data_IF_378050495370
#
_entry.id   IF_378050495370
#
_cell.length_a   1.000
_cell.length_b   1.000
_cell.length_c   1.000
_cell.angle_alpha   90.00
_cell.angle_beta   90.00
_cell.angle_gamma   90.00
#
_symmetry.space_group_name_H-M   'P 1'
#
loop_
_entity.id
_entity.type
_entity.pdbx_description
1 polymer ?
#
# COMPACT_ATOMS: atom_id res chain seq x y z
N UNK A 1 -33.23 56.00 -17.87
CA UNK A 1 -33.74 54.78 -17.13
C UNK A 1 -32.86 53.39 -17.08
N UNK A 2 -32.09 53.46 -17.44
CA UNK A 2 -31.53 52.08 -17.66
C UNK A 2 -30.79 51.31 -16.49
N UNK A 3 -29.99 52.61 -15.69
CA UNK A 3 -29.03 52.03 -14.30
C UNK A 3 -29.65 52.07 -12.97
N UNK A 4 -30.82 52.25 -13.41
CA UNK A 4 -31.83 51.68 -11.62
C UNK A 4 -32.01 50.45 -11.73
N UNK A 5 -32.60 49.92 -12.72
CA UNK A 5 -32.94 48.54 -12.94
C UNK A 5 -31.51 47.49 -12.74
N UNK A 6 -30.30 47.91 -13.15
CA UNK A 6 -28.96 46.86 -12.68
C UNK A 6 -28.92 47.13 -11.43
N UNK A 7 -29.25 47.91 -10.40
CA UNK A 7 -29.00 48.13 -9.45
C UNK A 7 -30.06 47.14 -8.16
N UNK A 8 -30.91 46.90 -8.55
CA UNK A 8 -32.10 46.52 -8.03
C UNK A 8 -31.82 45.05 -7.82
N UNK A 9 -31.40 44.40 -9.01
CA UNK A 9 -31.17 43.02 -9.51
C UNK A 9 -29.75 42.26 -8.91
N UNK A 10 -28.85 43.23 -8.64
CA UNK A 10 -27.54 43.18 -8.27
C UNK A 10 -28.07 42.92 -6.36
N UNK A 11 -28.59 43.61 -5.83
CA UNK A 11 -28.71 43.14 -4.45
C UNK A 11 -29.80 42.09 -4.23
N UNK A 12 -30.61 41.73 -5.30
CA UNK A 12 -31.78 40.61 -4.97
C UNK A 12 -31.03 39.49 -5.30
N UNK A 13 -29.80 39.27 -5.81
CA UNK A 13 -28.83 38.49 -6.05
C UNK A 13 -28.34 37.87 -4.74
N UNK A 14 -27.28 39.12 -4.11
CA UNK A 14 -26.85 39.06 -3.12
C UNK A 14 -27.17 38.05 -2.07
N UNK A 15 -28.84 38.76 -1.67
CA UNK A 15 -29.45 38.54 -0.58
C UNK A 15 -29.85 37.01 -0.60
N UNK A 16 -29.94 36.66 -1.53
CA UNK A 16 -30.55 35.20 -2.00
C UNK A 16 -29.42 33.89 -1.96
N UNK A 17 -28.56 34.07 -2.25
CA UNK A 17 -27.13 33.73 -3.15
C UNK A 17 -26.74 33.84 -0.56
N UNK A 18 -26.07 34.65 -0.01
CA UNK A 18 -26.13 34.48 1.11
C UNK A 18 -27.25 33.94 2.18
N UNK A 19 -28.12 33.85 1.51
CA UNK A 19 -29.16 32.80 2.49
C UNK A 19 -29.21 31.62 2.47
N UNK A 20 -28.90 31.13 0.79
CA UNK A 20 -29.06 29.66 0.80
C UNK A 20 -27.95 29.07 0.76
N UNK A 21 -26.45 30.05 0.96
CA UNK A 21 -25.11 29.17 1.50
C UNK A 21 -25.10 29.26 3.12
N UNK A 22 -25.86 30.09 4.31
CA UNK A 22 -26.33 30.07 5.54
C UNK A 22 -27.60 28.57 5.67
N UNK A 23 -28.13 27.97 4.99
CA UNK A 23 -29.06 27.10 4.90
C UNK A 23 -28.86 25.48 4.60
N UNK A 24 -27.29 25.71 3.51
CA UNK A 24 -26.47 24.45 2.88
C UNK A 24 -25.73 24.27 4.53
N UNK A 25 -24.97 25.52 5.13
CA UNK A 25 -24.18 25.30 6.49
C UNK A 25 -25.43 24.48 7.43
N UNK A 26 -25.96 25.26 7.49
CA UNK A 26 -26.98 24.62 8.73
C UNK A 26 -27.08 22.95 8.53
N UNK A 27 -27.96 23.06 7.53
CA UNK A 27 -27.75 21.40 6.96
C UNK A 27 -26.75 20.50 7.33
N UNK A 28 -25.56 20.71 6.66
CA UNK A 28 -24.23 20.40 7.19
C UNK A 28 -23.65 19.85 8.16
N UNK A 29 -23.82 20.63 9.46
CA UNK A 29 -23.67 20.71 10.60
C UNK A 29 -24.87 19.88 11.21
N UNK A 30 -25.80 19.55 11.09
CA UNK A 30 -26.87 18.26 11.88
C UNK A 30 -26.91 17.21 11.63
N UNK A 31 -25.70 16.64 10.81
CA UNK A 31 -25.12 14.87 10.51
C UNK A 31 -24.11 14.69 11.94
N UNK A 32 -23.34 15.56 12.27
CA UNK A 32 -22.18 16.03 13.03
C UNK A 32 -22.22 15.40 14.60
N UNK A 33 -23.93 15.77 14.86
CA UNK A 33 -24.37 15.67 16.41
C UNK A 33 -24.84 14.45 16.73
N UNK A 34 -24.87 13.50 15.81
CA UNK A 34 -26.00 12.31 15.98
C UNK A 34 -24.29 11.34 16.86
N UNK A 35 -23.43 11.12 16.89
CA UNK A 35 -22.48 9.91 16.80
C UNK A 35 -21.78 10.58 18.33
N UNK A 36 -22.56 10.73 19.53
CA UNK A 36 -21.78 11.50 20.59
C UNK A 36 -23.11 10.52 21.85
N UNK A 37 -24.13 10.15 21.80
CA UNK A 37 -24.66 9.33 22.37
C UNK A 37 -25.04 8.04 23.07
N UNK A 38 -24.15 7.35 22.18
CA UNK A 38 -23.68 5.81 22.95
C UNK A 38 -22.56 5.39 23.71
N UNK A 39 -22.89 6.01 25.04
CA UNK A 39 -22.14 5.56 26.44
C UNK A 39 -22.00 4.04 26.26
N UNK A 40 -20.89 3.53 25.88
CA UNK A 40 -20.56 2.35 26.18
C UNK A 40 -19.63 2.37 27.64
N UNK A 41 -20.95 2.01 28.83
CA UNK A 41 -20.41 2.00 29.64
C UNK A 41 -19.57 0.83 30.02
N UNK A 42 -18.08 0.62 30.34
CA UNK A 42 -17.30 -0.34 30.14
C UNK A 42 -17.33 -1.23 32.06
N UNK A 43 -18.16 -0.41 32.54
CA UNK A 43 -18.19 -0.87 33.82
C UNK A 43 -19.11 -1.93 34.24
N UNK A 44 -20.00 -2.44 33.26
CA UNK A 44 -20.61 -3.48 33.52
C UNK A 44 -20.57 -5.10 32.49
N UNK A 45 -19.84 -4.62 31.48
CA UNK A 45 -19.05 -5.96 30.59
C UNK A 45 -18.11 -6.75 31.90
N UNK A 46 -19.23 -7.70 32.36
CA UNK A 46 -18.67 -8.76 33.67
C UNK A 46 -17.91 -9.72 32.30
N UNK A 47 -16.74 -9.44 31.91
CA UNK A 47 -15.79 -10.38 31.49
C UNK A 47 -15.76 -11.80 31.76
N UNK A 48 -16.96 -12.71 31.00
CA UNK A 48 -16.82 -13.68 31.40
C UNK A 48 -15.29 -14.45 30.69
N UNK A 49 -14.41 -14.84 31.67
CA UNK A 49 -13.41 -15.44 31.85
C UNK A 49 -13.26 -16.47 31.29
N UNK A 50 -14.80 -17.28 30.86
CA UNK A 50 -14.84 -18.87 30.41
C UNK A 50 -14.44 -18.42 28.94
N UNK A 51 -14.41 -17.55 28.14
CA UNK A 51 -14.34 -17.02 26.68
C UNK A 51 -12.66 -17.99 26.57
N UNK A 52 -12.23 -18.67 26.66
CA UNK A 52 -11.29 -19.48 25.92
C UNK A 52 -10.93 -19.26 25.03
N UNK A 53 -10.30 -17.82 24.05
CA UNK A 53 -10.17 -17.90 23.33
C UNK A 53 -9.33 -18.90 22.35
N UNK A 54 -9.82 -19.65 21.76
CA UNK A 54 -9.03 -21.17 21.59
C UNK A 54 -7.74 -20.49 20.58
N UNK A 55 -7.00 -20.96 20.59
CA UNK A 55 -5.80 -20.83 20.02
C UNK A 55 -6.13 -20.99 18.52
N UNK A 56 -6.51 -20.61 17.55
CA UNK A 56 -6.88 -20.93 16.63
C UNK A 56 -5.67 -21.94 16.02
N UNK A 57 -6.03 -23.55 15.49
CA UNK A 57 -4.76 -24.48 15.47
C UNK A 57 -3.50 -23.67 14.73
N UNK A 58 -2.51 -23.61 15.15
CA UNK A 58 -0.97 -23.51 14.55
C UNK A 58 -0.81 -24.44 13.45
N UNK A 59 -1.21 -23.56 12.08
CA UNK A 59 -0.29 -24.72 11.24
C UNK A 59 1.17 -24.67 11.66
N UNK A 60 1.78 -25.67 11.27
CA UNK A 60 3.09 -25.56 11.34
C UNK A 60 3.44 -24.66 10.34
N UNK A 61 4.25 -23.92 10.94
CA UNK A 61 5.03 -22.45 10.47
C UNK A 61 5.86 -23.22 9.72
N UNK A 62 5.78 -23.13 8.73
CA UNK A 62 6.75 -23.56 7.37
C UNK A 62 8.22 -22.68 8.16
N UNK A 63 9.18 -23.66 7.70
CA UNK A 63 10.63 -23.18 7.97
C UNK A 63 10.60 -22.11 7.51
N UNK A 64 11.57 -20.75 8.34
CA UNK A 64 11.75 -19.81 7.93
C UNK A 64 12.42 -19.49 7.01
N UNK A 65 13.36 -20.35 6.28
CA UNK A 65 14.17 -20.67 4.74
C UNK A 65 13.47 -21.01 3.54
N UNK A 66 11.78 -21.60 4.15
CA UNK A 66 11.07 -21.61 3.12
C UNK A 66 10.40 -20.58 2.61
N UNK A 67 9.88 -19.38 3.52
CA UNK A 67 9.05 -18.46 3.21
C UNK A 67 10.02 -17.49 2.94
N UNK A 68 11.78 -17.15 2.81
CA UNK A 68 12.49 -16.48 2.31
C UNK A 68 12.63 -17.20 0.69
N UNK A 69 12.68 -18.09 0.38
CA UNK A 69 12.97 -18.75 -0.87
C UNK A 69 11.54 -18.62 -1.73
N UNK A 70 10.25 -18.56 -0.93
CA UNK A 70 9.32 -18.19 -1.95
C UNK A 70 9.67 -16.88 -1.86
N UNK A 71 9.93 -15.41 -1.49
CA UNK A 71 10.11 -14.44 -1.55
C UNK A 71 10.64 -13.84 -2.23
N UNK A 72 11.71 -15.00 -2.39
CA UNK A 72 13.09 -14.65 -3.21
C UNK A 72 12.50 -14.56 -4.92
N UNK A 73 11.59 -16.02 -4.71
CA UNK A 73 10.66 -16.27 -6.40
C UNK A 73 10.20 -15.16 -6.89
N UNK A 74 8.99 -14.74 -6.04
CA UNK A 74 8.37 -13.38 -5.68
C UNK A 74 9.14 -12.04 -6.51
N UNK A 75 10.24 -11.76 -5.77
CA UNK A 75 11.11 -10.80 -6.45
C UNK A 75 11.70 -11.10 -7.45
N UNK A 76 12.67 -12.06 -7.53
CA UNK A 76 12.85 -12.55 -9.20
C UNK A 76 11.79 -12.35 -10.19
N UNK A 77 10.56 -12.68 -10.16
CA UNK A 77 9.25 -12.91 -10.69
C UNK A 77 9.02 -11.09 -11.28
N UNK A 78 9.00 -10.33 -9.97
CA UNK A 78 8.94 -8.95 -10.59
C UNK A 78 10.09 -8.19 -11.33
N UNK A 79 11.12 -8.42 -10.72
CA UNK A 79 12.29 -8.05 -11.72
C UNK A 79 12.43 -8.42 -12.92
N UNK A 80 12.12 -9.73 -12.89
CA UNK A 80 12.13 -10.18 -14.80
C UNK A 80 10.59 -9.57 -15.54
N UNK A 81 9.55 -8.98 -14.85
CA UNK A 81 9.03 -8.81 -15.95
C UNK A 81 8.76 -6.94 -16.13
N UNK A 82 9.35 -6.35 -14.96
CA UNK A 82 9.39 -5.19 -14.89
C UNK A 82 9.94 -3.79 -16.38
N UNK A 83 9.29 -3.13 -16.39
CA UNK A 83 9.81 -2.55 -17.85
C UNK A 83 10.91 -1.49 -17.20
N UNK A 84 12.28 -1.64 -17.70
CA UNK A 84 12.96 -0.52 -16.68
C UNK A 84 13.11 0.37 -17.63
N UNK A 85 12.53 0.60 -18.53
CA UNK A 85 12.51 2.28 -19.48
C UNK A 85 11.26 2.79 -18.68
N UNK A 86 10.16 2.40 -18.98
CA UNK A 86 9.15 2.65 -18.61
C UNK A 86 9.06 3.38 -17.28
N UNK A 87 9.49 2.31 -16.05
CA UNK A 87 9.91 2.75 -15.02
C UNK A 87 10.99 4.00 -14.59
N UNK A 88 11.97 4.28 -15.32
CA UNK A 88 12.16 5.86 -15.37
C UNK A 88 13.09 5.56 -14.18
N UNK A 89 13.33 4.85 -13.22
CA UNK A 89 14.21 4.54 -12.03
C UNK A 89 13.16 4.45 -10.66
N UNK A 90 11.55 4.64 -10.97
CA UNK A 90 11.27 4.07 -10.04
C UNK A 90 10.96 3.30 -9.10
N UNK A 91 10.71 2.88 -7.90
CA UNK A 91 10.58 1.51 -7.68
C UNK A 91 9.38 0.52 -7.69
N UNK A 92 9.64 -0.85 -7.58
CA UNK A 92 8.95 -1.60 -8.18
C UNK A 92 8.33 -2.61 -6.81
N UNK A 93 6.80 -2.09 -6.81
CA UNK A 93 6.14 -2.89 -5.47
C UNK A 93 6.38 -4.04 -5.85
N UNK A 94 6.73 -5.28 -4.46
CA UNK A 94 6.03 -6.69 -4.60
C UNK A 94 5.16 -7.16 -3.32
N UNK A 95 4.18 -8.10 -3.33
CA UNK A 95 4.18 -8.80 -2.13
C UNK A 95 4.10 -10.40 -2.26
N UNK A 96 4.06 -10.94 -1.68
CA UNK A 96 3.79 -12.47 -1.31
C UNK A 96 2.88 -13.08 -0.73
N UNK A 97 1.18 -13.41 -1.07
CA UNK A 97 0.64 -13.70 -0.32
C UNK A 97 0.11 -14.80 0.55
N UNK A 98 1.32 -16.33 0.04
CA UNK A 98 1.62 -17.33 0.27
C UNK A 98 2.48 -17.37 1.76
N UNK A 99 3.44 -16.14 1.86
CA UNK A 99 4.35 -15.74 3.10
C UNK A 99 3.68 -14.38 3.78
N UNK A 100 2.56 -13.66 3.46
CA UNK A 100 2.46 -12.53 4.32
C UNK A 100 3.73 -11.29 3.36
N UNK A 101 4.74 -11.82 3.02
CA UNK A 101 5.83 -10.38 2.64
C UNK A 101 5.70 -9.52 1.81
N UNK A 102 5.85 -7.95 1.80
CA UNK A 102 6.04 -7.52 0.68
C UNK A 102 7.27 -6.75 0.85
N UNK A 103 7.14 -5.57 -0.11
CA UNK A 103 8.72 -4.41 -0.04
C UNK A 103 8.27 -4.04 -1.30
N UNK A 104 9.79 -3.10 -1.74
CA UNK A 104 9.88 -2.61 -2.66
C UNK A 104 11.19 -2.90 -3.82
N UNK A 105 11.59 -2.64 -4.60
CA UNK A 105 12.93 -3.10 -5.32
C UNK A 105 13.25 -1.86 -6.12
N UNK A 106 14.41 -1.26 -5.63
CA UNK A 106 15.17 -0.37 -5.88
C UNK A 106 16.19 -0.58 -6.71
N UNK A 107 16.72 0.56 -7.01
CA UNK A 107 17.98 0.57 -7.85
C UNK A 107 18.41 -0.81 -9.16
N UNK A 108 17.20 -0.75 -9.66
CA UNK A 108 16.65 -1.41 -10.75
C UNK A 108 17.81 -1.08 -11.89
N UNK A 109 18.74 -1.99 -12.10
CA UNK A 109 19.44 -1.52 -13.61
C UNK A 109 19.72 -2.97 -14.16
N UNK A 110 19.40 -2.68 -15.75
CA UNK A 110 20.16 -3.84 -16.60
C UNK A 110 21.49 -3.65 -17.56
N UNK A 111 22.28 -4.71 -17.01
CA UNK A 111 23.97 -4.60 -17.33
C UNK A 111 23.88 -5.95 -18.08
N UNK A 112 25.42 -5.90 -18.99
CA UNK A 112 26.30 -6.92 -19.29
C UNK A 112 27.03 -7.37 -18.45
N UNK A 113 27.04 -9.00 -18.04
CA UNK A 113 28.06 -9.78 -17.08
C UNK A 113 28.31 -10.97 -17.79
N UNK A 114 29.68 -10.94 -17.94
CA UNK A 114 29.87 -12.35 -18.31
C UNK A 114 29.28 -12.65 -19.77
N UNK A 115 28.83 -11.36 -21.05
CA UNK A 115 28.16 -12.14 -22.04
C UNK A 115 26.46 -12.38 -21.74
N UNK A 116 26.17 -12.20 -20.80
CA UNK A 116 24.62 -12.43 -20.33
C UNK A 116 24.05 -11.05 -20.37
N UNK A 117 23.10 -10.76 -20.37
CA UNK A 117 22.03 -9.43 -20.26
C UNK A 117 21.45 -9.98 -18.37
N UNK A 118 22.03 -8.99 -17.64
CA UNK A 118 21.55 -9.28 -16.31
C UNK A 118 21.29 -7.90 -15.50
N UNK A 119 20.07 -7.94 -14.53
CA UNK A 119 19.40 -7.20 -13.83
C UNK A 119 19.84 -7.19 -12.41
N UNK A 120 20.48 -5.91 -11.89
CA UNK A 120 21.06 -5.54 -10.50
C UNK A 120 19.87 -5.11 -9.94
N UNK A 121 19.51 -5.62 -8.34
CA UNK A 121 18.77 -4.73 -7.99
C UNK A 121 18.67 -4.31 -6.59
N UNK A 122 18.14 -3.65 -5.57
CA UNK A 122 17.88 -4.15 -4.29
C UNK A 122 16.74 -3.88 -3.81
N UNK A 123 15.96 -4.82 -3.01
CA UNK A 123 14.96 -5.21 -2.61
C UNK A 123 14.85 -4.77 -0.74
N UNK A 124 13.85 -4.32 -0.36
CA UNK A 124 13.17 -4.47 0.74
C UNK A 124 12.78 -5.68 1.06
N UNK A 125 12.33 -6.33 2.05
CA UNK A 125 11.34 -7.40 2.48
C UNK A 125 11.20 -7.00 4.22
N UNK A 126 9.70 -6.84 4.05
CA UNK A 126 8.73 -6.96 4.94
C UNK A 126 8.19 -8.16 5.41
N UNK A 127 8.35 -8.40 6.25
CA UNK A 127 7.37 -10.05 6.96
C UNK A 127 7.48 -9.56 8.42
N UNK A 128 6.33 -10.97 8.85
CA UNK A 128 6.58 -11.09 10.35
C UNK A 128 8.03 -11.17 11.33
N UNK A 129 9.20 -11.82 10.53
CA UNK A 129 10.13 -11.39 11.15
C UNK A 129 10.67 -10.72 11.23
N UNK A 130 10.23 -9.39 10.78
CA UNK A 130 11.11 -8.01 10.69
C UNK A 130 11.21 -7.59 9.32
N UNK A 131 12.04 -6.32 8.77
CA UNK A 131 12.53 -5.75 7.86
C UNK A 131 14.16 -6.50 7.37
N UNK A 132 14.12 -6.34 6.45
CA UNK A 132 15.66 -6.47 5.62
C UNK A 132 15.56 -6.24 4.42
N UNK A 133 16.68 -6.19 3.96
CA UNK A 133 17.83 -5.43 2.93
C UNK A 133 18.47 -6.22 1.98
N UNK A 134 17.85 -6.44 0.75
CA UNK A 134 18.72 -7.87 -0.21
C UNK A 134 19.28 -6.58 -1.09
N UNK A 135 20.07 -7.53 -1.66
CA UNK A 135 20.74 -7.33 -2.91
C UNK A 135 20.64 -8.55 -3.93
N UNK A 136 20.31 -7.88 -5.05
CA UNK A 136 20.19 -9.35 -5.89
C UNK A 136 20.59 -9.19 -7.51
N UNK A 137 20.93 -10.40 -8.18
CA UNK A 137 21.12 -10.46 -9.49
C UNK A 137 20.53 -11.17 -9.87
N UNK A 138 19.90 -11.19 -11.02
CA UNK A 138 19.20 -12.17 -12.06
C UNK A 138 19.81 -11.65 -13.44
N UNK A 139 20.36 -13.33 -14.06
CA UNK A 139 20.82 -13.03 -15.44
C UNK A 139 20.24 -13.82 -16.01
N UNK A 140 20.01 -13.48 -17.32
CA UNK A 140 18.87 -14.05 -18.63
C UNK A 140 19.81 -15.17 -18.86
N UNK A 141 19.64 -16.66 -19.27
CA UNK A 141 20.15 -17.58 -19.39
C UNK A 141 19.82 -18.08 -21.02
N UNK A 142 20.80 -18.62 -21.89
CA UNK A 142 20.39 -18.89 -23.31
C UNK A 142 19.55 -19.79 -23.80
N UNK A 143 18.38 -20.10 -23.25
CA UNK A 143 17.00 -20.68 -23.16
C UNK A 143 16.34 -19.47 -22.91
N UNK A 144 16.43 -18.47 -22.59
CA UNK A 144 14.98 -16.96 -22.05
C UNK A 144 14.70 -17.35 -20.95
N UNK A 145 15.83 -17.67 -19.97
CA UNK A 145 14.92 -17.35 -18.72
C UNK A 145 15.58 -16.56 -17.46
N UNK A 146 15.37 -16.51 -16.45
CA UNK A 146 16.02 -15.40 -15.75
C UNK A 146 16.04 -16.33 -14.62
N UNK A 147 17.67 -16.47 -14.25
CA UNK A 147 17.57 -16.83 -13.14
C UNK A 147 18.43 -16.43 -11.99
N UNK A 148 17.82 -16.24 -10.84
CA UNK A 148 18.76 -15.46 -9.97
C UNK A 148 19.96 -16.11 -9.30
N UNK A 149 21.32 -15.12 -9.61
CA UNK A 149 22.82 -15.77 -9.71
C UNK A 149 22.96 -15.59 -8.00
N UNK A 150 22.63 -14.18 -7.53
CA UNK A 150 22.92 -13.86 -5.74
C UNK A 150 21.79 -13.14 -5.59
N UNK A 151 21.57 -13.56 -4.28
CA UNK A 151 20.64 -12.93 -3.41
C UNK A 151 21.10 -12.63 -2.11
N UNK A 152 21.42 -11.51 -1.46
CA UNK A 152 22.14 -11.72 -0.58
C UNK A 152 21.54 -10.52 0.94
N UNK A 153 21.27 -10.65 1.88
CA UNK A 153 21.06 -9.71 3.05
C UNK A 153 22.44 -8.81 2.97
N UNK A 154 21.62 -7.94 3.55
CA UNK A 154 23.02 -6.59 3.77
C UNK A 154 23.33 -6.09 4.92
#
# INVERSE_FOLDING_TARGET
>A
MSRIMQAFDSRQRSVIASASVKAVLVMLALPLAACGAGGFSLEKADVDRSIITSSAPTAPAAPATADKDSDQTTIGNAVSSADIKELGGQAVPWANAGTGSRGAITELMELKDSGLTCRRFTATRESFDGVALYKGQLCLAGAGGWHMQEFKAL
#
